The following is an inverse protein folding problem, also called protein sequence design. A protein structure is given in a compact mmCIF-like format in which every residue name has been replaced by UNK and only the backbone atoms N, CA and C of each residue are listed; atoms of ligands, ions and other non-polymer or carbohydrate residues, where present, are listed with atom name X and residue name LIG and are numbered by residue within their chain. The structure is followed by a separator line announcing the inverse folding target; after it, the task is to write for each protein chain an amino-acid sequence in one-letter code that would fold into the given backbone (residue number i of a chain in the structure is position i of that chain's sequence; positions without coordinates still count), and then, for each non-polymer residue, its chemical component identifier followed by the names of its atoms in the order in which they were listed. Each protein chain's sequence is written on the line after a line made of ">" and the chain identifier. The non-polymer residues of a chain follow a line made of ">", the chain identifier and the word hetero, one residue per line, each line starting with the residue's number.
data_IF_004964595286
#
_entry.id   IF_004964595286
#
_cell.length_a   1.000
_cell.length_b   1.000
_cell.length_c   1.000
_cell.angle_alpha   90.00
_cell.angle_beta   90.00
_cell.angle_gamma   90.00
#
_symmetry.space_group_name_H-M   'P 1'
#
loop_
_entity.id
_entity.type
_entity.pdbx_description
1 polymer ?
#
# COMPACT_ATOMS: atom_id res chain seq x y z
N UNK A 1 27.16 7.17 -8.64
CA UNK A 1 27.50 5.49 -8.26
C UNK A 1 26.99 4.81 -6.84
N UNK A 2 25.77 4.39 -7.62
CA UNK A 2 25.28 3.15 -6.52
C UNK A 2 25.47 1.86 -6.73
N UNK A 3 26.99 1.45 -6.59
CA UNK A 3 27.59 0.58 -6.79
C UNK A 3 27.26 -0.54 -5.51
N UNK A 4 26.31 -1.59 -5.15
CA UNK A 4 26.60 -2.63 -4.44
C UNK A 4 26.06 -2.26 -2.91
N UNK A 5 24.98 -2.36 -2.59
CA UNK A 5 23.65 -2.78 -1.59
C UNK A 5 23.32 -4.41 -1.72
N UNK A 6 23.22 -4.78 -3.09
CA UNK A 6 23.33 -5.92 -3.43
C UNK A 6 24.17 -6.97 -3.11
N UNK A 7 24.55 -7.89 -2.64
CA UNK A 7 24.91 -8.92 -2.25
C UNK A 7 25.12 -10.22 -3.20
N UNK A 8 25.70 -11.42 -3.25
CA UNK A 8 25.30 -12.63 -3.86
C UNK A 8 24.13 -12.76 -4.31
N UNK A 9 23.66 -13.49 -5.23
CA UNK A 9 22.54 -14.11 -5.90
C UNK A 9 21.87 -14.82 -4.94
N UNK A 10 21.10 -15.19 -4.48
CA UNK A 10 20.52 -16.42 -3.98
C UNK A 10 19.63 -17.16 -5.30
N UNK A 11 19.95 -18.15 -5.52
CA UNK A 11 19.70 -19.28 -6.38
C UNK A 11 18.64 -19.52 -6.34
N UNK A 12 18.29 -20.07 -7.68
CA UNK A 12 16.95 -20.74 -7.96
C UNK A 12 17.24 -22.14 -7.38
N UNK A 13 16.31 -23.15 -6.64
CA UNK A 13 16.85 -24.62 -6.00
C UNK A 13 17.22 -24.40 -4.87
N UNK A 14 17.73 -23.22 -4.08
CA UNK A 14 17.96 -23.30 -2.67
C UNK A 14 16.72 -23.32 -2.06
N UNK A 15 16.87 -23.66 -1.01
CA UNK A 15 15.71 -23.60 -0.01
C UNK A 15 15.33 -21.82 0.62
N UNK A 16 16.24 -20.93 0.24
CA UNK A 16 15.91 -19.72 0.70
C UNK A 16 14.86 -19.16 -0.40
N UNK A 17 15.58 -19.41 -1.73
CA UNK A 17 14.82 -18.82 -2.75
C UNK A 17 13.54 -19.53 -2.75
N UNK A 18 13.31 -20.76 -2.81
CA UNK A 18 11.85 -21.49 -3.02
C UNK A 18 11.40 -20.97 -1.73
N UNK A 19 11.72 -20.88 -0.54
CA UNK A 19 10.65 -20.35 0.70
C UNK A 19 10.41 -18.67 0.00
N UNK A 20 11.10 -18.09 -0.10
CA UNK A 20 10.71 -16.76 -0.85
C UNK A 20 9.64 -16.63 -2.02
N UNK A 21 9.73 -17.56 -2.77
CA UNK A 21 9.37 -17.36 -4.16
C UNK A 21 7.95 -18.39 -3.55
N UNK A 22 7.78 -19.18 -2.44
CA UNK A 22 6.29 -19.86 -2.02
C UNK A 22 5.58 -18.30 -1.62
N UNK A 23 5.95 -17.54 -0.71
CA UNK A 23 5.15 -16.76 0.10
C UNK A 23 4.67 -15.58 -1.34
N UNK A 24 5.65 -15.54 -2.18
CA UNK A 24 5.18 -14.40 -3.85
C UNK A 24 4.32 -14.97 -4.08
N UNK A 25 4.04 -16.43 -4.58
CA UNK A 25 2.89 -16.68 -5.28
C UNK A 25 1.72 -16.94 -4.31
N UNK A 26 2.04 -16.92 -2.97
CA UNK A 26 0.99 -17.14 -2.09
C UNK A 26 0.35 -15.62 -2.44
N UNK A 27 0.75 -14.62 -1.81
CA UNK A 27 0.72 -12.95 -1.62
C UNK A 27 -0.27 -12.88 -3.35
N UNK A 28 0.68 -13.41 -4.45
CA UNK A 28 -0.53 -13.31 -5.62
C UNK A 28 -2.01 -13.80 -5.59
N UNK A 29 -1.84 -15.37 -5.41
CA UNK A 29 -3.09 -15.74 -4.77
C UNK A 29 -3.91 -14.88 -4.21
N UNK A 30 -3.57 -14.81 -2.98
CA UNK A 30 -4.41 -13.69 -1.85
C UNK A 30 -4.73 -12.62 -2.82
N UNK A 31 -3.97 -11.82 -3.28
CA UNK A 31 -4.29 -11.12 -3.84
C UNK A 31 -4.83 -10.69 -5.38
N UNK A 32 -4.40 -11.51 -5.96
CA UNK A 32 -4.99 -11.83 -7.44
C UNK A 32 -4.44 -10.88 -8.20
N UNK A 33 -3.30 -10.52 -7.74
CA UNK A 33 -2.67 -9.30 -8.35
C UNK A 33 -0.90 -9.85 -8.73
N UNK A 34 -0.82 -10.15 -9.71
CA UNK A 34 0.54 -10.68 -10.12
C UNK A 34 1.65 -9.64 -9.93
N UNK A 35 2.93 -9.99 -8.96
CA UNK A 35 4.27 -9.65 -9.02
C UNK A 35 4.93 -9.16 -9.99
N UNK A 36 5.57 -7.88 -9.99
CA UNK A 36 6.84 -7.78 -11.11
C UNK A 36 8.20 -7.84 -10.75
N UNK A 37 8.32 -8.66 -9.62
CA UNK A 37 9.27 -9.68 -9.50
C UNK A 37 10.20 -10.57 -10.20
N UNK A 38 10.85 -10.22 -10.52
CA UNK A 38 11.42 -10.96 -12.30
C UNK A 38 12.51 -12.47 -12.16
N UNK A 39 11.82 -12.81 -10.60
CA UNK A 39 12.66 -14.07 -10.34
C UNK A 39 14.62 -14.28 -9.81
N UNK A 40 14.87 -12.84 -9.88
CA UNK A 40 16.01 -12.67 -9.13
C UNK A 40 16.39 -11.79 -7.63
N UNK A 41 16.71 -12.87 -6.72
CA UNK A 41 17.01 -12.79 -5.51
C UNK A 41 18.54 -12.36 -4.62
N UNK A 42 18.84 -11.70 -4.34
CA UNK A 42 20.36 -11.23 -3.85
C UNK A 42 19.52 -11.04 -2.23
N UNK A 43 21.29 -11.31 -1.68
CA UNK A 43 21.09 -10.65 -0.07
C UNK A 43 21.30 -9.08 -0.15
N UNK A 44 20.70 -8.69 0.79
CA UNK A 44 20.67 -7.58 1.09
C UNK A 44 21.83 -7.11 1.83
N UNK A 45 22.52 -5.98 1.83
CA UNK A 45 23.69 -5.44 2.52
C UNK A 45 23.92 -4.03 2.89
N UNK A 46 22.91 -3.27 2.86
CA UNK A 46 22.46 -1.59 3.08
C UNK A 46 21.94 -1.68 4.50
N UNK A 47 21.93 -2.57 5.10
CA UNK A 47 21.25 -2.65 6.77
C UNK A 47 20.16 -2.77 6.70
N UNK A 48 19.46 -3.08 5.93
CA UNK A 48 17.62 -3.01 5.58
C UNK A 48 17.30 -4.18 5.68
N UNK A 49 15.86 -4.76 6.04
CA UNK A 49 15.82 -6.54 5.95
C UNK A 49 15.57 -6.78 4.66
N UNK A 50 15.01 -5.99 3.95
CA UNK A 50 14.73 -6.48 2.25
C UNK A 50 14.53 -5.25 1.45
N UNK A 51 14.37 -5.37 0.23
CA UNK A 51 14.34 -4.27 -0.80
C UNK A 51 13.77 -4.84 -2.13
N UNK A 52 12.56 -4.23 -2.61
CA UNK A 52 12.07 -4.56 -4.00
C UNK A 52 12.49 -3.38 -4.78
N UNK A 53 12.87 -3.67 -5.97
CA UNK A 53 13.32 -3.05 -6.79
C UNK A 53 12.95 -2.68 -8.66
N UNK A 54 12.60 -1.72 -8.54
CA UNK A 54 12.30 -1.18 -9.67
C UNK A 54 11.88 -2.19 -11.09
N UNK A 55 13.19 -2.53 -11.31
CA UNK A 55 13.87 -3.32 -12.34
C UNK A 55 13.40 -4.79 -12.26
N UNK A 56 12.36 -5.25 -10.83
CA UNK A 56 12.23 -6.26 -10.67
C UNK A 56 12.84 -6.84 -9.14
N UNK A 57 14.23 -7.24 -9.26
CA UNK A 57 14.89 -8.05 -8.45
C UNK A 57 14.65 -7.74 -7.25
N UNK A 58 14.23 -8.44 -6.13
CA UNK A 58 14.36 -8.45 -4.71
C UNK A 58 15.72 -8.35 -3.96
N UNK A 59 16.02 -7.79 -2.58
CA UNK A 59 17.23 -8.40 -1.58
C UNK A 59 16.37 -8.87 -0.76
N UNK A 60 17.26 -9.32 -0.04
CA UNK A 60 16.77 -9.69 1.16
C UNK A 60 18.23 -10.22 2.77
N UNK A 61 18.08 -9.91 3.80
CA UNK A 61 19.26 -9.73 4.69
C UNK A 61 19.06 -11.01 5.09
N UNK A 62 20.10 -11.54 5.00
CA UNK A 62 20.35 -13.05 5.66
C UNK A 62 20.46 -13.31 6.93
N UNK A 63 20.96 -12.52 7.64
CA UNK A 63 20.81 -12.60 8.96
C UNK A 63 19.83 -12.66 9.88
N UNK A 64 19.03 -11.30 8.87
CA UNK A 64 17.92 -10.58 9.80
C UNK A 64 16.38 -11.15 9.42
N UNK A 65 16.47 -11.68 7.81
CA UNK A 65 15.44 -12.25 7.53
C UNK A 65 15.36 -13.56 7.37
N UNK A 66 16.19 -14.43 6.64
CA UNK A 66 16.69 -15.63 6.52
C UNK A 66 17.04 -16.68 6.98
N UNK A 67 18.01 -16.45 8.18
CA UNK A 67 18.34 -17.45 9.04
C UNK A 67 17.45 -17.86 9.93
N UNK A 68 16.83 -16.65 10.21
CA UNK A 68 15.93 -16.97 11.85
C UNK A 68 14.80 -17.58 10.99
N UNK A 69 13.97 -17.68 10.00
CA UNK A 69 13.16 -18.56 9.24
C UNK A 69 13.54 -20.08 9.01
N UNK A 70 14.90 -19.85 8.73
CA UNK A 70 15.58 -21.29 8.05
C UNK A 70 15.82 -22.52 9.43
N UNK A 71 16.69 -21.65 10.27
CA UNK A 71 16.54 -22.12 11.78
C UNK A 71 14.98 -22.37 12.58
N UNK A 72 14.18 -21.81 11.99
CA UNK A 72 12.62 -22.25 12.84
C UNK A 72 12.03 -23.00 12.05
N UNK A 73 12.37 -23.71 10.96
CA UNK A 73 11.70 -24.92 10.29
C UNK A 73 12.98 -25.66 10.55
N UNK A 74 14.08 -25.58 11.07
CA UNK A 74 15.65 -26.80 11.26
C UNK A 74 15.39 -27.15 12.66
N UNK A 75 14.30 -26.30 13.74
CA UNK A 75 14.14 -27.06 14.65
C UNK A 75 13.73 -28.08 15.35
N UNK A 76 14.56 -29.02 15.95
CA UNK A 76 14.19 -30.40 16.25
C UNK A 76 13.24 -30.38 17.71
N UNK A 77 13.24 -29.47 18.43
CA UNK A 77 12.27 -28.79 19.86
C UNK A 77 11.85 -27.62 19.29
N UNK A 78 10.47 -27.57 20.46
CA UNK A 78 10.07 -26.18 20.78
C UNK A 78 10.87 -25.01 20.82
N UNK A 79 10.72 -24.33 19.80
CA UNK A 79 11.14 -22.67 19.73
C UNK A 79 10.73 -21.90 20.45
N UNK A 80 11.32 -20.96 21.37
CA UNK A 80 10.57 -19.84 21.80
C UNK A 80 10.35 -18.94 21.31
N UNK A 81 9.19 -18.32 22.16
CA UNK A 81 8.87 -17.16 21.51
C UNK A 81 9.85 -15.86 20.28
N UNK A 82 10.51 -15.68 20.63
CA UNK A 82 11.44 -14.63 20.14
C UNK A 82 11.70 -15.39 18.83
N UNK A 83 11.88 -16.60 18.77
CA UNK A 83 12.72 -17.04 17.44
C UNK A 83 11.42 -17.41 16.49
N UNK A 84 10.31 -17.44 17.55
CA UNK A 84 8.60 -18.30 16.64
C UNK A 84 8.83 -16.79 15.97
N UNK A 85 8.59 -15.38 17.04
CA UNK A 85 8.72 -13.96 16.64
C UNK A 85 9.51 -14.02 15.12
N UNK A 86 10.50 -14.22 15.35
CA UNK A 86 11.97 -13.84 13.65
C UNK A 86 11.60 -14.40 12.76
N UNK A 87 10.76 -15.40 12.68
CA UNK A 87 10.36 -16.43 11.65
C UNK A 87 9.39 -15.54 10.83
N UNK A 88 8.07 -14.77 11.65
CA UNK A 88 6.96 -14.68 11.51
C UNK A 88 7.73 -13.13 10.77
N UNK A 89 8.47 -12.07 11.57
CA UNK A 89 8.68 -11.40 11.01
C UNK A 89 9.20 -11.35 9.67
N UNK A 90 10.37 -12.61 9.60
CA UNK A 90 10.84 -13.22 8.00
C UNK A 90 9.94 -13.05 6.90
N UNK A 91 8.84 -13.44 7.12
CA UNK A 91 7.73 -14.00 6.18
C UNK A 91 7.36 -12.69 5.63
N UNK A 92 6.39 -11.84 7.33
CA UNK A 92 5.92 -10.49 6.88
C UNK A 92 6.61 -9.00 6.06
N UNK A 93 8.13 -9.38 6.03
CA UNK A 93 9.33 -8.95 5.11
C UNK A 93 8.97 -9.19 3.59
N UNK A 94 8.90 -10.57 3.31
CA UNK A 94 8.69 -11.04 2.40
C UNK A 94 7.65 -10.48 1.36
N UNK A 95 6.08 -10.47 2.52
CA UNK A 95 5.01 -10.24 1.85
C UNK A 95 4.68 -8.79 1.55
N UNK A 96 5.75 -7.55 1.90
CA UNK A 96 5.95 -6.11 2.25
C UNK A 96 6.25 -5.90 0.77
N UNK A 97 7.38 -6.67 0.71
CA UNK A 97 8.14 -6.26 -0.44
C UNK A 97 7.47 -6.79 -1.54
N UNK A 98 6.63 -8.29 -1.57
CA UNK A 98 5.92 -8.58 -2.77
C UNK A 98 4.99 -7.25 -3.28
N UNK A 99 4.26 -6.86 -2.11
CA UNK A 99 3.29 -5.67 -2.50
C UNK A 99 3.44 -4.62 -3.08
N UNK A 100 5.51 -4.50 -3.04
CA UNK A 100 5.78 -3.46 -3.70
C UNK A 100 6.12 -3.67 -5.29
N UNK A 101 6.02 -4.67 -5.03
CA UNK A 101 6.15 -5.63 -6.82
C UNK A 101 4.83 -5.85 -7.04
N UNK A 102 3.82 -5.53 -6.30
CA UNK A 102 2.32 -6.07 -7.14
C UNK A 102 1.79 -4.64 -7.88
N UNK A 103 2.70 -3.46 -7.86
CA UNK A 103 2.14 -2.13 -8.04
C UNK A 103 3.16 -1.64 -9.20
N UNK A 104 2.46 -0.68 -10.11
CA UNK A 104 2.74 0.22 -10.81
C UNK A 104 3.20 1.52 -10.05
N UNK A 105 4.53 2.03 -10.40
CA UNK A 105 5.03 3.56 -10.46
C UNK A 105 4.20 4.32 -10.45
N UNK A 106 3.90 4.27 -11.98
CA UNK A 106 3.52 5.41 -13.34
C UNK A 106 3.92 6.34 -13.59
N UNK A 107 3.71 7.37 -14.17
CA UNK A 107 4.37 8.42 -14.74
C UNK A 107 4.88 9.44 -14.25
N UNK A 108 5.97 9.43 -13.46
CA UNK A 108 7.09 10.17 -12.37
C UNK A 108 7.02 11.88 -13.25
N UNK A 109 6.94 11.98 -14.43
CA UNK A 109 6.67 13.06 -14.87
C UNK A 109 5.40 13.46 -15.29
N UNK A 110 4.59 13.15 -14.74
CA UNK A 110 3.15 13.96 -14.94
C UNK A 110 3.16 15.30 -13.94
N UNK A 111 2.82 16.28 -14.07
CA UNK A 111 3.03 17.27 -13.51
C UNK A 111 2.27 17.12 -12.04
N UNK A 112 1.45 16.72 -11.21
CA UNK A 112 0.57 16.20 -10.27
C UNK A 112 0.99 15.00 -10.26
N UNK A 113 2.30 13.56 -10.11
CA UNK A 113 2.78 13.13 -9.96
C UNK A 113 3.50 13.43 -8.17
N UNK A 114 3.34 12.41 -7.52
CA UNK A 114 4.38 12.78 -6.48
C UNK A 114 5.80 12.62 -6.47
N UNK A 115 6.62 12.45 -5.91
CA UNK A 115 8.10 12.16 -6.33
C UNK A 115 8.39 11.02 -6.02
N UNK A 116 9.12 10.08 -6.67
CA UNK A 116 9.10 8.77 -6.16
C UNK A 116 10.74 9.39 -5.32
N UNK A 117 10.32 8.49 -3.93
CA UNK A 117 11.44 8.66 -2.70
C UNK A 117 10.84 9.98 -1.75
N UNK A 118 9.66 10.65 -2.19
CA UNK A 118 9.46 11.58 -1.54
C UNK A 118 8.63 11.43 0.12
N UNK A 119 9.25 12.01 1.36
CA UNK A 119 8.23 12.01 2.31
C UNK A 119 6.65 11.04 2.14
N UNK A 120 6.34 12.06 1.01
CA UNK A 120 5.13 12.18 1.20
C UNK A 120 4.38 10.25 0.32
N UNK A 121 5.45 9.81 -0.87
CA UNK A 121 5.66 8.40 -1.56
C UNK A 121 5.40 7.93 -0.01
N UNK A 122 6.88 7.98 0.48
CA UNK A 122 7.40 6.66 1.21
C UNK A 122 6.30 6.64 2.33
N UNK A 123 5.73 7.42 2.96
CA UNK A 123 4.68 6.75 3.67
C UNK A 123 3.69 6.70 3.31
N UNK A 124 2.84 6.89 2.33
CA UNK A 124 1.79 5.88 2.13
C UNK A 124 1.90 4.93 1.15
N UNK A 125 3.56 4.26 0.03
CA UNK A 125 3.94 3.54 -0.14
C UNK A 125 4.04 2.53 0.98
N UNK A 126 4.61 2.99 1.61
CA UNK A 126 5.10 1.86 2.82
C UNK A 126 3.87 1.58 4.14
N UNK A 127 2.94 2.43 4.05
CA UNK A 127 1.49 2.17 4.99
C UNK A 127 0.69 1.47 4.33
N UNK A 128 0.65 1.30 2.84
CA UNK A 128 -0.20 0.58 2.18
C UNK A 128 0.52 -0.57 2.34
N UNK A 129 1.27 -0.84 2.21
CA UNK A 129 1.88 -2.61 2.00
C UNK A 129 2.43 -2.89 3.14
N UNK A 130 2.33 -2.46 4.36
CA UNK A 130 2.40 -2.64 5.76
C UNK A 130 0.97 -3.18 6.40
N UNK A 131 -0.23 -2.35 5.61
CA UNK A 131 -1.81 -2.77 5.78
C UNK A 131 -2.36 -3.88 5.12
N UNK A 132 -1.63 -4.12 3.93
CA UNK A 132 -2.04 -5.06 3.23
C UNK A 132 -1.71 -6.32 3.63
N UNK A 133 -0.24 -6.46 4.32
CA UNK A 133 0.73 -7.51 4.21
C UNK A 133 -0.66 -8.20 6.04
N UNK A 134 -0.69 -6.91 7.14
CA UNK A 134 -1.47 -7.59 7.84
C UNK A 134 -2.51 -8.13 7.91
N UNK A 135 -3.21 -7.52 6.92
CA UNK A 135 -5.08 -8.20 5.50
C UNK A 135 -4.59 -9.48 5.49
N UNK A 136 -3.68 -10.06 4.90
CA UNK A 136 -3.14 -11.28 4.23
C UNK A 136 -2.09 -12.11 5.48
N UNK A 137 -1.33 -11.96 6.24
CA UNK A 137 -0.48 -12.38 6.56
C UNK A 137 -0.66 -13.79 7.34
N UNK A 138 -1.56 -14.24 7.95
CA UNK A 138 -1.81 -15.43 8.55
C UNK A 138 -2.53 -16.41 7.49
N UNK A 139 -3.18 -16.07 6.17
CA UNK A 139 -3.56 -16.34 5.19
C UNK A 139 -2.50 -17.17 4.15
N UNK A 140 -1.59 -16.20 4.18
CA UNK A 140 -0.34 -16.56 3.64
C UNK A 140 0.37 -17.51 3.96
N UNK A 141 0.74 -17.33 5.82
CA UNK A 141 1.46 -18.17 6.37
C UNK A 141 0.78 -19.34 6.40
N UNK A 142 -0.55 -20.07 6.24
CA UNK A 142 -0.79 -21.06 6.49
C UNK A 142 -0.88 -21.41 4.82
N UNK A 143 -0.97 -20.72 3.73
CA UNK A 143 -0.72 -21.21 2.41
C UNK A 143 0.75 -21.68 2.23
N UNK A 144 1.79 -21.36 2.81
CA UNK A 144 2.86 -21.46 2.67
C UNK A 144 3.07 -22.74 3.63
N UNK A 145 2.00 -23.40 4.68
CA UNK A 145 2.55 -24.51 5.96
C UNK A 145 3.23 -24.16 6.91
N UNK A 146 3.78 -22.83 6.60
CA UNK A 146 4.65 -22.69 8.02
C UNK A 146 3.79 -22.51 9.02
N UNK A 147 2.65 -22.29 9.58
CA UNK A 147 1.53 -22.80 10.53
C UNK A 147 2.03 -23.85 11.08
N UNK A 148 2.37 -25.18 10.47
CA UNK A 148 2.53 -26.10 10.73
C UNK A 148 3.88 -26.99 10.86
N UNK A 149 4.87 -25.77 10.34
CA UNK A 149 6.39 -26.51 10.65
C UNK A 149 6.36 -25.70 11.49
N UNK A 150 6.32 -24.15 11.93
CA UNK A 150 6.88 -23.30 13.19
C UNK A 150 5.60 -23.42 14.38
N UNK A 151 5.20 -23.93 15.24
CA UNK A 151 4.35 -24.41 16.03
C UNK A 151 4.49 -22.60 16.57
N UNK A 152 2.61 -22.25 17.23
CA UNK A 152 2.49 -20.80 17.84
C UNK A 152 2.73 -19.64 16.55
N UNK A 153 3.27 -19.99 15.49
CA UNK A 153 3.89 -18.27 14.60
C UNK A 153 2.28 -17.44 14.35
N UNK A 154 1.05 -18.70 14.64
CA UNK A 154 0.16 -17.61 14.52
C UNK A 154 -0.48 -17.17 15.93
N UNK A 155 0.30 -17.08 16.70
CA UNK A 155 0.15 -16.56 18.33
C UNK A 155 0.74 -15.14 18.23
N UNK A 156 1.82 -15.36 17.43
CA UNK A 156 2.94 -14.16 17.99
C UNK A 156 2.27 -12.44 16.74
N UNK A 157 2.10 -11.40 17.60
CA UNK A 157 2.20 -10.41 16.59
C UNK A 157 3.55 -9.63 16.62
N UNK A 158 3.83 -9.52 15.08
CA UNK A 158 5.26 -8.43 15.08
C UNK A 158 4.39 -6.88 14.63
N UNK A 159 5.00 -6.19 15.34
CA UNK A 159 5.06 -4.87 15.21
C UNK A 159 6.22 -3.88 14.23
N UNK A 160 6.23 -4.00 12.95
CA UNK A 160 6.78 -3.25 12.07
C UNK A 160 7.24 -2.19 12.65
N UNK A 161 8.56 -1.43 11.93
CA UNK A 161 9.23 0.11 12.21
C UNK A 161 8.18 1.15 11.26
N UNK A 162 6.99 0.71 10.50
CA UNK A 162 6.50 1.49 9.90
C UNK A 162 4.75 1.99 10.48
N UNK A 163 5.16 1.73 11.70
CA UNK A 163 3.58 1.18 12.46
C UNK A 163 2.44 3.04 12.66
N UNK A 164 3.46 3.70 12.38
CA UNK A 164 3.19 5.29 12.00
C UNK A 164 2.75 5.61 10.77
N UNK A 165 3.11 5.24 9.66
CA UNK A 165 3.09 4.91 8.80
C UNK A 165 1.87 4.33 8.17
N UNK A 166 1.79 3.01 8.62
CA UNK A 166 0.36 2.06 8.69
C UNK A 166 -0.92 3.00 9.30
N UNK A 167 -0.80 3.38 10.56
CA UNK A 167 -2.26 3.83 11.46
C UNK A 167 -2.58 5.27 10.52
N UNK A 168 -1.14 5.72 10.37
CA UNK A 168 -1.65 7.04 9.17
C UNK A 168 -2.87 6.96 8.08
N UNK A 169 -2.36 6.17 7.40
CA UNK A 169 -2.79 5.30 6.19
C UNK A 169 -4.37 5.03 5.87
N UNK A 170 -4.22 3.82 7.55
CA UNK A 170 -5.60 3.11 7.72
C UNK A 170 -6.32 4.26 7.94
N UNK A 171 -6.38 5.10 8.83
CA UNK A 171 -7.10 6.57 9.08
C UNK A 171 -7.38 7.29 8.17
N UNK A 172 -7.02 7.64 7.13
CA UNK A 172 -7.46 8.17 5.79
C UNK A 172 -8.01 7.28 5.26
N UNK A 173 -7.60 6.10 5.09
CA UNK A 173 -8.80 5.59 4.67
C UNK A 173 -9.92 5.19 5.07
N UNK A 174 -10.16 5.16 6.56
CA UNK A 174 -11.28 5.11 6.96
C UNK A 174 -12.45 6.59 7.09
N UNK A 175 -11.59 7.71 7.21
CA UNK A 175 -11.99 8.43 6.95
C UNK A 175 -12.33 9.17 5.29
N UNK A 176 -12.14 8.55 4.66
CA UNK A 176 -12.57 8.72 3.41
C UNK A 176 -13.83 7.53 2.84
N UNK A 177 -13.51 6.65 3.51
CA UNK A 177 -14.59 5.50 3.62
C UNK A 177 -16.32 6.39 3.84
N UNK A 178 -15.75 7.18 5.65
CA UNK A 178 -16.70 7.75 6.11
C UNK A 178 -17.45 9.02 5.46
N UNK A 179 -16.70 9.76 4.75
CA UNK A 179 -16.48 11.18 3.91
C UNK A 179 -17.73 10.27 2.60
N UNK A 180 -17.19 9.64 1.93
CA UNK A 180 -17.51 9.33 0.31
C UNK A 180 -19.45 8.18 0.82
N UNK A 181 -19.03 7.33 1.79
CA UNK A 181 -20.27 6.42 1.28
C UNK A 181 -20.30 5.27 1.78
N UNK A 182 -19.19 5.13 0.60
CA UNK A 182 -18.25 3.80 -0.21
C UNK A 182 -18.12 2.47 0.62
N UNK A 183 -17.87 1.57 0.53
CA UNK A 183 -17.46 0.17 1.64
C UNK A 183 -15.90 0.92 1.77
N UNK A 184 -15.22 0.25 2.81
CA UNK A 184 -14.31 0.32 3.22
C UNK A 184 -12.97 -0.47 1.78
N UNK A 185 -13.34 -1.83 1.20
CA UNK A 185 -12.78 -2.66 0.12
C UNK A 185 -12.76 -1.42 -1.14
N UNK A 186 -13.81 -1.26 -1.28
CA UNK A 186 -13.75 0.16 -2.19
C UNK A 186 -12.70 1.09 -2.22
N UNK A 187 -12.52 1.67 -1.58
CA UNK A 187 -11.87 3.04 -0.37
C UNK A 187 -10.19 2.18 -0.70
N UNK A 188 -9.91 1.58 -0.32
CA UNK A 188 -8.81 0.72 -0.30
C UNK A 188 -8.75 0.52 -1.71
N UNK A 189 -9.30 -0.75 -2.63
CA UNK A 189 -8.92 -1.18 -3.70
C UNK A 189 -8.58 0.34 -4.83
N UNK A 190 -9.86 1.33 -4.80
CA UNK A 190 -9.39 2.73 -5.54
C UNK A 190 -8.01 3.33 -5.22
N UNK A 191 -7.51 3.21 -4.11
CA UNK A 191 -5.97 3.50 -3.91
C UNK A 191 -5.46 2.65 -4.23
N UNK A 192 -5.31 1.73 -3.45
CA UNK A 192 -4.30 0.59 -3.49
C UNK A 192 -3.85 0.34 -5.47
N UNK A 193 -4.70 0.13 -6.43
CA UNK A 193 -4.69 -0.04 -7.57
C UNK A 193 -4.51 1.03 -8.48
N UNK A 194 -4.57 2.18 -7.81
CA UNK A 194 -3.62 3.36 -8.67
C UNK A 194 -2.07 3.52 -8.32
N UNK A 195 -1.29 3.87 -10.00
CA UNK A 195 0.29 3.98 -9.73
C UNK A 195 0.14 5.13 -8.60
N UNK A 196 1.36 4.23 -8.24
CA UNK A 196 2.10 5.34 -6.76
C UNK A 196 1.80 6.50 -6.76
N UNK A 197 2.30 7.33 -8.00
CA UNK A 197 2.81 8.68 -7.85
C UNK A 197 1.23 9.65 -7.83
N UNK A 198 0.52 8.57 -8.27
CA UNK A 198 -0.71 9.08 -8.24
C UNK A 198 -1.66 9.12 -7.07
N UNK A 199 -1.95 8.12 -6.04
CA UNK A 199 -2.04 7.73 -4.45
C UNK A 199 -3.28 8.73 -4.09
N UNK A 200 -2.46 10.00 -4.37
CA UNK A 200 -2.93 10.99 -3.37
C UNK A 200 -4.16 11.65 -4.47
N UNK A 201 -4.49 11.17 -5.57
CA UNK A 201 -5.13 11.87 -6.35
C UNK A 201 -6.09 11.10 -6.87
N UNK A 202 -6.08 9.72 -6.10
CA UNK A 202 -7.62 8.63 -6.19
C UNK A 202 -7.79 8.92 -5.09
N UNK A 203 -7.45 9.52 -4.12
CA UNK A 203 -7.76 9.56 -2.15
C UNK A 203 -8.80 10.86 -2.73
N UNK A 204 -8.85 11.84 -3.33
CA UNK A 204 -9.27 13.02 -3.58
C UNK A 204 -10.60 12.62 -4.77
N UNK A 205 -10.03 11.53 -5.86
CA UNK A 205 -11.20 11.48 -6.36
C UNK A 205 -12.14 10.56 -6.09
N UNK A 206 -12.04 9.23 -4.41
CA UNK A 206 -12.74 9.05 -4.19
C UNK A 206 -14.05 10.19 -3.99
N UNK A 207 -13.52 11.01 -3.19
CA UNK A 207 -14.23 12.24 -2.56
C UNK A 207 -15.04 12.52 -3.12
N UNK A 208 -14.69 13.23 -4.73
CA UNK A 208 -15.13 14.27 -5.95
C UNK A 208 -16.05 12.98 -6.31
N UNK A 209 -15.70 12.04 -6.60
CA UNK A 209 -16.64 11.33 -7.51
C UNK A 209 -17.96 10.54 -6.33
N UNK A 210 -18.03 11.07 -5.26
CA UNK A 210 -19.22 10.52 -4.49
C UNK A 210 -20.09 11.92 -3.69
N UNK A 211 -18.98 13.01 -3.79
CA UNK A 211 -19.64 14.03 -3.36
C UNK A 211 -19.84 15.53 -4.18
N UNK A 212 -18.71 15.35 -5.16
CA UNK A 212 -19.26 16.41 -6.07
C UNK A 212 -19.62 16.34 -7.69
N UNK A 213 -20.50 15.12 -7.68
CA UNK A 213 -20.38 14.45 -8.90
C UNK A 213 -21.82 15.01 -9.13
N UNK A 214 -21.73 15.62 -10.27
CA UNK A 214 -23.10 16.37 -9.89
C UNK A 214 -23.41 18.05 -10.10
N UNK A 215 -22.32 17.93 -9.27
CA UNK A 215 -22.28 19.37 -8.66
C UNK A 215 -21.10 20.39 -9.02
N UNK A 216 -20.12 19.70 -9.87
CA UNK A 216 -19.18 20.47 -10.22
C UNK A 216 -18.89 20.05 -11.31
N UNK A 217 -19.14 21.19 -12.08
CA UNK A 217 -18.29 20.87 -14.06
C UNK A 217 -17.18 19.81 -13.97
N UNK A 218 -17.14 19.19 -14.70
CA UNK A 218 -15.79 17.85 -15.09
C UNK A 218 -14.59 18.65 -15.58
N UNK A 219 -14.45 20.38 -16.26
CA UNK A 219 -13.50 20.88 -16.15
C UNK A 219 -12.86 21.65 -14.95
N UNK A 220 -13.31 21.07 -13.98
CA UNK A 220 -12.70 21.92 -12.81
C UNK A 220 -12.14 20.94 -11.79
N UNK A 221 -12.57 19.80 -12.69
CA UNK A 221 -11.84 18.41 -11.84
C UNK A 221 -10.05 18.46 -11.06
N UNK A 222 -9.56 18.94 -11.87
CA UNK A 222 -8.02 18.75 -11.93
C UNK A 222 -7.62 20.02 -10.77
N UNK A 223 -8.07 21.05 -10.50
CA UNK A 223 -8.38 21.69 -9.64
C UNK A 223 -8.82 21.54 -8.47
N UNK A 224 -10.21 21.05 -8.25
CA UNK A 224 -10.40 20.47 -7.25
C UNK A 224 -9.63 18.94 -6.44
N UNK A 225 -8.96 18.32 -6.98
CA UNK A 225 -8.12 17.01 -6.93
C UNK A 225 -7.07 18.02 -6.33
N UNK A 226 -6.17 18.58 -6.68
CA UNK A 226 -5.03 19.30 -6.35
C UNK A 226 -5.69 20.15 -5.01
N UNK A 227 -7.03 20.49 -4.65
CA UNK A 227 -7.25 21.19 -3.38
C UNK A 227 -7.76 19.77 -2.43
N UNK A 228 -7.96 19.15 -2.68
CA UNK A 228 -8.54 18.09 -2.01
C UNK A 228 -7.28 17.11 -1.53
N UNK A 229 -6.28 17.06 -2.50
CA UNK A 229 -4.82 16.25 -2.06
C UNK A 229 -3.92 16.56 -1.40
N UNK A 230 -3.95 18.46 -1.23
CA UNK A 230 -2.72 19.14 -0.81
C UNK A 230 -2.77 18.43 0.84
N UNK A 231 -4.41 18.71 1.70
CA UNK A 231 -4.52 18.48 3.37
C UNK A 231 -3.75 16.83 3.47
N UNK A 232 -3.88 15.90 2.78
CA UNK A 232 -3.52 14.62 2.77
C UNK A 232 -2.28 14.48 2.63
N UNK A 233 -1.51 14.92 1.61
CA UNK A 233 -0.06 14.84 0.88
C UNK A 233 0.66 15.57 2.22
N UNK A 234 -0.02 16.74 2.92
CA UNK A 234 1.02 17.82 4.18
C UNK A 234 1.02 16.62 4.80
N UNK A 235 0.22 16.74 5.33
CA UNK A 235 -0.58 15.57 6.65
C UNK A 235 0.65 14.53 7.01
N UNK A 236 0.21 13.61 5.76
CA UNK A 236 1.12 12.55 5.91
C UNK A 236 2.79 12.57 5.45
N UNK A 237 2.95 13.38 4.60
CA UNK A 237 4.68 13.87 4.87
C UNK A 237 5.31 13.99 6.17
N UNK A 238 4.45 14.52 6.82
CA UNK A 238 4.87 14.82 8.37
C UNK A 238 5.28 13.71 9.30
N UNK A 239 4.68 12.46 9.16
CA UNK A 239 5.20 11.35 9.61
C UNK A 239 6.21 11.12 8.91
N UNK A 240 7.30 11.24 8.15
CA UNK A 240 8.35 10.79 7.95
C UNK A 240 9.54 11.38 8.91
N UNK A 241 9.20 12.11 9.50
CA UNK A 241 9.92 12.97 10.67
C UNK A 241 10.03 11.93 11.58
N UNK A 242 9.17 10.97 11.89
CA UNK A 242 9.54 10.12 12.86
C UNK A 242 9.66 8.68 12.41
N UNK A 243 10.65 8.09 12.80
CA UNK A 243 11.02 6.75 12.80
C UNK A 243 11.05 6.00 13.78
N UNK A 244 11.40 4.64 13.68
CA UNK A 244 11.36 3.55 14.81
C UNK A 244 12.73 3.49 15.63
N UNK A 245 13.89 4.54 15.14
CA UNK A 245 15.08 4.99 15.98
C UNK A 245 14.62 6.18 16.51
N UNK A 246 13.77 6.69 16.98
CA UNK A 246 13.06 7.88 17.61
C UNK A 246 12.10 7.97 18.41
N UNK A 247 11.21 6.71 18.48
CA UNK A 247 10.34 6.74 18.94
C UNK A 247 9.34 4.62 18.93
N UNK A 248 9.22 4.54 19.94
CA UNK A 248 8.93 2.86 19.50
C UNK A 248 7.22 2.65 18.72
N UNK A 249 7.19 1.79 18.20
CA UNK A 249 6.50 1.67 17.22
C UNK A 249 4.85 1.51 17.55
N UNK A 250 4.50 2.04 18.98
CA UNK A 250 3.18 2.05 19.65
C UNK A 250 3.13 3.28 19.60
N UNK A 251 3.89 4.54 19.93
CA UNK A 251 3.69 5.85 19.44
C UNK A 251 3.47 6.50 18.66
N UNK A 252 4.66 5.72 17.46
CA UNK A 252 4.43 5.59 16.32
C UNK A 252 2.96 5.80 15.74
N UNK A 253 2.56 4.60 15.92
CA UNK A 253 1.25 4.11 15.76
C UNK A 253 -0.04 5.50 16.04
N UNK A 254 0.51 6.03 17.54
CA UNK A 254 -0.53 6.51 17.98
C UNK A 254 -0.41 8.29 17.21
N UNK A 255 0.73 8.90 16.90
CA UNK A 255 1.02 9.72 16.04
C UNK A 255 0.26 9.55 14.33
N UNK A 256 0.34 7.97 14.32
CA UNK A 256 -0.13 7.93 13.27
C UNK A 256 -1.58 8.27 13.13
N UNK A 257 -2.21 7.52 13.64
CA UNK A 257 -4.22 8.15 13.66
C UNK A 257 -3.75 9.03 14.16
N UNK A 258 -3.48 9.67 14.94
CA UNK A 258 -3.75 11.31 15.19
C UNK A 258 -3.86 12.19 13.70
N UNK A 259 -2.29 11.48 13.22
CA UNK A 259 -2.25 12.51 11.80
C UNK A 259 -3.10 12.14 10.78
N UNK A 260 -3.72 10.84 10.57
CA UNK A 260 -4.94 10.51 9.86
C UNK A 260 -6.45 11.24 9.95
N UNK A 261 -6.35 11.39 11.29
CA UNK A 261 -7.28 11.88 11.82
C UNK A 261 -6.98 13.56 11.55
N UNK A 262 -6.42 14.47 11.36
CA UNK A 262 -6.42 15.78 11.37
C UNK A 262 -6.05 15.63 9.30
N UNK A 263 -5.49 14.70 9.17
CA UNK A 263 -5.37 14.85 7.29
C UNK A 263 -7.12 14.64 7.35
N UNK A 264 -7.69 14.08 7.59
CA UNK A 264 -9.18 14.13 7.45
C UNK A 264 -10.18 15.02 7.19
N UNK A 265 -10.08 16.00 8.54
CA UNK A 265 -10.54 16.69 9.32
C UNK A 265 -10.30 17.66 8.22
N UNK A 266 -8.75 17.95 7.86
CA UNK A 266 -8.40 19.34 6.99
C UNK A 266 -9.33 19.02 5.05
N UNK A 267 -9.63 17.90 4.82
CA UNK A 267 -10.00 17.68 3.75
C UNK A 267 -11.63 17.81 3.79
N UNK A 268 -12.00 17.52 4.77
CA UNK A 268 -13.63 17.46 4.81
C UNK A 268 -13.88 18.96 5.36
N UNK A 269 -13.21 19.94 5.87
CA UNK A 269 -13.10 21.32 5.52
C UNK A 269 -12.83 22.27 4.45
N UNK A 270 -11.70 21.56 3.41
CA UNK A 270 -11.66 22.28 2.02
C UNK A 270 -12.87 21.46 1.25
N UNK A 271 -13.62 20.50 1.73
CA UNK A 271 -14.70 19.68 0.50
C UNK A 271 -15.97 20.52 1.01
N UNK A 272 -16.02 20.84 2.15
CA UNK A 272 -16.94 21.53 2.75
C UNK A 272 -17.29 23.38 2.07
N UNK A 273 -16.22 23.98 1.91
CA UNK A 273 -15.68 25.09 0.84
C UNK A 273 -16.28 25.02 -0.36
N UNK A 274 -15.69 23.57 -1.24
CA UNK A 274 -15.81 23.39 -2.38
C UNK A 274 -17.32 23.28 -2.52
N UNK A 275 -18.32 22.32 -1.76
CA UNK A 275 -19.84 22.25 -2.04
C UNK A 275 -20.34 23.62 -1.72
N UNK A 276 -20.02 24.30 -0.61
CA UNK A 276 -20.88 25.53 -0.82
C UNK A 276 -20.49 26.62 -2.06
N UNK A 277 -19.36 26.41 -1.89
CA UNK A 277 -18.68 27.18 -3.35
C UNK A 277 -20.07 26.53 -4.47
N UNK A 278 -19.71 25.70 -4.84
CA UNK A 278 -20.51 25.29 -6.00
C UNK A 278 -22.23 25.36 -5.58
N UNK A 279 -22.52 25.18 -4.93
CA UNK A 279 -24.27 25.46 -4.04
C UNK A 279 -24.09 26.65 -4.05
N UNK A 280 -23.47 27.70 -4.43
CA UNK A 280 -23.80 29.05 -4.16
C UNK A 280 -24.00 29.59 -5.66
N UNK A 281 -23.12 28.86 -6.47
CA UNK A 281 -23.37 29.63 -8.00
C UNK A 281 -24.48 28.55 -9.13
N UNK A 282 -24.57 27.02 -8.39
CA UNK A 282 -25.99 26.78 -9.47
C UNK A 282 -25.00 26.19 -10.35
N UNK A 283 -25.33 26.34 -12.07
CA UNK A 283 -25.67 26.04 -13.21
C UNK A 283 -24.11 26.42 -13.77
N UNK A 284 -23.84 27.10 -13.52
CA UNK A 284 -22.40 27.82 -13.93
C UNK A 284 -21.79 28.61 -13.28
N UNK A 285 -20.85 27.33 -12.49
CA UNK A 285 -19.88 28.36 -11.15
C UNK A 285 -18.92 28.55 -11.61
N UNK A 286 -17.98 29.67 -11.36
CA UNK A 286 -16.99 30.22 -11.59
C UNK A 286 -15.96 29.11 -10.88
N UNK A 287 -14.69 28.76 -11.54
CA UNK A 287 -13.93 27.84 -10.88
C UNK A 287 -13.29 28.97 -9.44
N UNK A 288 -13.32 27.76 -8.66
CA UNK A 288 -12.58 28.93 -7.37
C UNK A 288 -11.37 29.39 -7.59
N UNK A 289 -11.52 30.71 -6.88
CA UNK A 289 -10.29 31.12 -6.50
C UNK A 289 -8.79 30.25 -6.35
N UNK A 290 -7.69 30.51 -7.02
CA UNK A 290 -6.35 30.29 -6.61
C UNK A 290 -4.96 31.11 -6.96
N UNK A 291 -4.02 30.12 -6.33
CA UNK A 291 -3.08 31.59 -6.82
C UNK A 291 -2.34 31.01 -8.23
N UNK A 292 -1.46 32.11 -8.26
CA UNK A 292 -0.80 32.03 -9.92
C UNK A 292 -0.25 30.78 -10.33
N UNK A 293 0.48 30.36 -8.75
CA UNK A 293 1.38 28.98 -9.13
C UNK A 293 0.22 27.74 -9.18
N UNK A 294 -0.67 27.57 -8.90
CA UNK A 294 -1.91 26.39 -8.88
C UNK A 294 -2.17 26.37 -10.14
N UNK A 295 -2.90 28.27 -10.32
CA UNK A 295 -3.26 27.92 -11.66
C UNK A 295 -2.37 27.40 -12.94
N UNK A 296 -1.58 27.73 -13.30
CA UNK A 296 -0.25 26.97 -13.93
C UNK A 296 -0.05 25.70 -14.06
N UNK A 297 -0.15 25.35 -12.92
CA UNK A 297 -0.39 23.94 -12.69
C UNK A 297 -1.40 22.66 -12.74
N UNK A 298 -2.70 23.36 -12.64
CA UNK A 298 -3.83 23.17 -13.02
C UNK A 298 -3.74 22.77 -14.64
N UNK A 299 -3.42 24.32 -15.10
CA UNK A 299 -3.41 24.00 -16.71
C UNK A 299 -1.99 23.21 -17.27
N UNK A 300 -0.67 22.81 -16.58
CA UNK A 300 0.14 22.07 -16.96
C UNK A 300 -0.96 20.30 -16.54
N UNK A 301 -1.50 20.17 -16.03
CA UNK A 301 -2.52 19.28 -15.75
C UNK A 301 -3.47 18.67 -16.46
N UNK A 302 -3.94 19.42 -17.25
CA UNK A 302 -4.89 19.95 -18.32
C UNK A 302 -4.08 19.76 -19.24
N UNK A 303 -3.29 20.19 -19.38
CA UNK A 303 -2.26 20.00 -20.97
C UNK A 303 -1.62 18.56 -21.02
N UNK A 304 -1.66 18.17 -19.66
CA UNK A 304 -0.89 16.83 -19.82
C UNK A 304 -2.00 15.21 -20.53
N UNK A 305 -3.09 15.45 -19.60
CA UNK A 305 -4.20 14.66 -19.45
C UNK A 305 -5.17 15.14 -20.39
N UNK A 306 -5.43 16.56 -20.84
CA UNK A 306 -6.61 16.81 -21.79
C UNK A 306 -5.99 17.01 -23.13
N UNK A 307 -5.17 16.22 -23.82
CA UNK A 307 -5.16 15.74 -25.20
C UNK A 307 -5.92 14.34 -25.00
N UNK A 308 -6.49 14.26 -24.42
CA UNK A 308 -6.99 12.49 -24.21
C UNK A 308 -8.55 12.32 -23.48
N UNK A 309 -8.67 13.76 -22.82
CA UNK A 309 -10.16 13.15 -22.34
C UNK A 309 -11.47 13.26 -23.06
N UNK A 310 -11.68 13.54 -24.25
CA UNK A 310 -12.69 12.66 -25.11
C UNK A 310 -12.63 11.28 -25.12
N UNK A 311 -11.84 10.86 -24.65
CA UNK A 311 -12.04 9.36 -24.81
C UNK A 311 -11.95 8.67 -23.68
N UNK A 312 -10.75 9.29 -22.60
CA UNK A 312 -9.83 8.41 -21.75
C UNK A 312 -11.48 8.22 -20.06
N UNK A 313 -12.69 9.23 -20.37
CA UNK A 313 -13.53 8.99 -19.15
C UNK A 313 -14.25 7.58 -19.06
N UNK A 314 -13.95 6.97 -19.72
CA UNK A 314 -15.43 5.59 -20.02
C UNK A 314 -14.30 4.30 -19.87
N UNK A 315 -13.03 4.17 -20.14
CA UNK A 315 -12.42 2.99 -20.34
C UNK A 315 -11.93 2.20 -19.30
N UNK A 316 -11.55 3.16 -17.89
CA UNK A 316 -11.15 2.58 -17.21
C UNK A 316 -12.13 2.04 -15.97
N UNK A 317 -13.17 3.30 -16.12
CA UNK A 317 -14.57 3.33 -15.05
C UNK A 317 -15.26 1.94 -15.85
N UNK A 318 -15.47 1.74 -16.76
CA UNK A 318 -16.10 0.41 -17.54
C UNK A 318 -15.47 -0.89 -17.04
N UNK A 319 -14.63 -1.17 -17.04
CA UNK A 319 -13.94 -2.27 -16.74
C UNK A 319 -14.19 -2.26 -15.20
N UNK A 320 -14.47 -1.62 -14.12
CA UNK A 320 -15.01 -1.45 -12.66
C UNK A 320 -16.67 -1.43 -12.67
N UNK A 321 -17.50 -1.16 -13.90
CA UNK A 321 -18.60 -1.06 -12.94
C UNK A 321 -18.97 -2.99 -14.08
N UNK A 322 -18.46 -3.00 -15.42
CA UNK A 322 -19.01 -4.08 -16.08
C UNK A 322 -18.45 -5.53 -15.43
N UNK A 323 -18.39 -5.38 -14.02
CA UNK A 323 -17.58 -6.99 -13.33
C UNK A 323 -18.68 -7.63 -12.71
N UNK A 324 -20.43 -7.74 -13.47
CA UNK A 324 -21.60 -8.56 -12.95
C UNK A 324 -21.08 -10.07 -13.36
N UNK A 325 -20.81 -11.09 -12.88
CA UNK A 325 -20.79 -12.63 -13.48
C UNK A 325 -21.65 -12.98 -14.38
N UNK A 326 -21.73 -12.73 -15.56
CA UNK A 326 -22.81 -13.53 -16.59
C UNK A 326 -21.93 -14.88 -17.01
N UNK A 327 -22.99 -15.68 -16.55
CA UNK A 327 -22.80 -17.45 -16.73
C UNK A 327 -22.83 -17.64 -18.33
N UNK A 328 -21.77 -17.93 -19.37
CA UNK A 328 -22.26 -18.20 -20.55
C UNK A 328 -20.98 -18.38 -21.19
N UNK A 329 -20.05 -19.31 -21.60
CA UNK A 329 -19.79 -20.22 -23.11
C UNK A 329 -18.93 -19.72 -23.78
N UNK A 330 -17.56 -19.73 -23.84
CA UNK A 330 -16.69 -19.93 -24.81
C UNK A 330 -16.85 -19.63 -25.99
N UNK A 331 -15.90 -18.88 -26.90
CA UNK A 331 -14.68 -19.69 -27.70
C UNK A 331 -13.50 -18.25 -28.25
N UNK A 332 -12.36 -18.78 -28.04
CA UNK A 332 -11.29 -19.31 -29.81
C UNK A 332 -10.78 -17.76 -29.53
N UNK A 333 -9.69 -17.84 -29.18
CA UNK A 333 -8.24 -17.17 -30.33
C UNK A 333 -7.87 -15.76 -30.31
N UNK A 334 -6.46 -15.21 -30.21
CA UNK A 334 -5.97 -14.21 -31.16
C UNK A 334 -5.20 -13.40 -30.78
N UNK A 335 -3.97 -13.46 -31.14
CA UNK A 335 -2.74 -12.37 -30.63
C UNK A 335 -2.85 -10.82 -31.14
N UNK A 336 -2.30 -10.12 -30.35
CA UNK A 336 -1.18 -8.81 -31.15
C UNK A 336 -0.96 -8.17 -30.02
N UNK A 337 -0.22 -7.47 -29.62
CA UNK A 337 0.33 -6.10 -29.81
C UNK A 337 0.89 -5.24 -28.22
N UNK A 338 1.69 -5.58 -27.96
CA UNK A 338 2.39 -4.02 -26.84
C UNK A 338 3.41 -3.19 -27.66
N UNK A 339 3.13 -2.11 -27.95
CA UNK A 339 4.17 -1.50 -28.21
C UNK A 339 4.83 -0.92 -27.02
N UNK A 340 6.22 -0.57 -26.87
CA UNK A 340 6.92 -0.65 -25.72
C UNK A 340 7.33 1.48 -25.81
N UNK A 341 6.50 1.74 -24.77
CA UNK A 341 7.16 3.41 -24.41
C UNK A 341 8.24 2.99 -23.26
N UNK A 342 9.53 3.49 -24.00
CA UNK A 342 10.71 3.63 -23.34
C UNK A 342 10.78 4.72 -23.04
N UNK A 343 10.88 4.72 -20.96
CA UNK A 343 11.07 5.45 -19.90
C UNK A 343 12.32 5.56 -19.54
N UNK A 344 13.10 6.22 -19.20
CA UNK A 344 14.31 6.03 -18.74
C UNK A 344 14.12 5.63 -17.50
N UNK A 345 14.70 4.71 -16.70
CA UNK A 345 14.79 4.28 -15.12
C UNK A 345 15.35 4.90 -14.12
N UNK A 346 14.47 5.61 -13.48
CA UNK A 346 15.38 6.24 -11.88
C UNK A 346 15.36 4.42 -11.39
N UNK A 347 17.06 4.90 -11.02
CA UNK A 347 16.82 3.53 -10.00
C UNK A 347 16.39 4.46 -8.75
N UNK A 348 15.14 3.73 -8.22
CA UNK A 348 14.54 3.96 -7.03
C UNK A 348 14.04 2.50 -6.13
N UNK A 349 14.58 2.62 -5.23
CA UNK A 349 14.45 1.52 -4.21
C UNK A 349 13.24 1.58 -3.42
N UNK A 350 12.37 0.77 -3.04
CA UNK A 350 11.13 1.23 -1.78
C UNK A 350 12.10 -0.12 -1.16
N UNK A 351 12.44 0.25 0.70
CA UNK A 351 12.83 -0.95 1.56
C UNK A 351 12.11 -0.60 3.09
N UNK A 352 11.98 -2.00 3.24
CA UNK A 352 11.54 -2.44 5.03
C UNK A 352 12.83 -2.30 5.65
N UNK A 353 12.41 -1.27 6.48
CA UNK A 353 13.40 -0.93 7.94
C UNK A 353 12.89 -2.59 8.73
N UNK A 354 13.80 -3.03 9.11
CA UNK A 354 13.51 -4.12 10.61
C UNK A 354 13.08 -3.21 12.01
N UNK A 355 11.91 -3.73 12.92
CA UNK A 355 12.08 -3.28 14.13
C UNK A 355 13.16 -3.66 14.77
N UNK A 356 13.58 -3.28 16.16
CA UNK A 356 14.27 -3.26 17.23
C UNK A 356 14.25 -4.85 17.83
N UNK A 357 14.88 -5.27 18.15
CA UNK A 357 15.25 -6.41 19.02
C UNK A 357 13.79 -7.07 20.35
N UNK A 358 13.50 -5.83 20.71
CA UNK A 358 12.28 -5.68 21.83
C UNK A 358 11.22 -5.47 21.38
N UNK A 359 10.93 -5.25 19.92
CA UNK A 359 9.41 -4.77 19.03
C UNK A 359 8.41 -5.84 19.07
N UNK A 360 8.71 -6.83 19.73
CA UNK A 360 8.09 -8.16 20.14
C UNK A 360 7.10 -8.04 20.97
N UNK A 361 5.57 -8.28 21.06
CA UNK A 361 4.63 -8.32 22.22
C UNK A 361 3.88 -9.79 21.61
N UNK A 362 3.89 -10.67 22.74
CA UNK A 362 2.73 -11.65 23.23
C UNK A 362 1.45 -10.94 23.46
N UNK A 363 0.66 -10.96 22.74
CA UNK A 363 -0.85 -10.89 22.87
C UNK A 363 -1.44 -12.18 23.66
N UNK A 364 -1.24 -12.39 25.02
CA UNK A 364 -1.81 -13.21 25.67
C UNK A 364 -3.70 -13.22 25.55
N UNK A 365 -4.44 -12.36 24.78
CA UNK A 365 -5.54 -12.00 24.70
C UNK A 365 -6.34 -12.88 23.57
N UNK A 366 -5.84 -13.50 22.81
CA UNK A 366 -6.90 -14.53 22.20
C UNK A 366 -6.67 -15.72 22.43
N UNK A 367 -6.77 -16.43 23.85
CA UNK A 367 -7.41 -17.68 24.32
C UNK A 367 -8.67 -18.09 23.34
N UNK A 368 -9.22 -19.22 22.71
CA UNK A 368 -10.41 -19.33 22.58
C UNK A 368 -11.49 -18.96 23.53
N UNK A 369 -12.30 -18.25 22.91
CA UNK A 369 -13.55 -18.24 23.92
C UNK A 369 -13.93 -19.28 25.07
N UNK A 370 -13.92 -19.40 26.21
CA UNK A 370 -14.63 -20.43 26.90
C UNK A 370 -15.70 -19.94 26.61
N UNK A 371 -16.44 -21.29 26.08
CA UNK A 371 -17.72 -21.36 25.99
C UNK A 371 -17.99 -21.15 27.44
N UNK A 372 -19.16 -20.31 27.98
CA UNK A 372 -20.01 -20.66 29.29
C UNK A 372 -20.85 -21.61 29.48
N UNK A 373 -20.76 -22.56 30.19
CA UNK A 373 -21.72 -23.55 30.41
C UNK A 373 -23.27 -23.00 30.46
N UNK A 374 -24.10 -23.15 29.53
CA UNK A 374 -25.40 -22.70 29.37
C UNK A 374 -26.10 -23.66 30.68
N UNK A 375 -26.48 -22.63 32.00
CA UNK A 375 -26.89 -23.18 33.28
C UNK A 375 -28.96 -24.07 33.04
N UNK A 376 -28.61 -25.04 33.00
CA UNK A 376 -30.03 -25.37 32.63
C UNK A 376 -31.02 -24.77 33.78
N UNK A 377 -31.98 -24.36 33.66
CA UNK A 377 -33.42 -23.84 34.25
C UNK A 377 -33.86 -25.49 34.51
N UNK A 378 -33.93 -25.71 35.90
CA UNK A 378 -35.14 -26.30 35.99
C UNK A 378 -36.28 -25.63 35.94
#
# INVERSE_FOLDING_TARGET
>A
MARRLMGPEILPGTREYEWVASIVAAVERRTGIPSSWNRRLYEERGGMGATAEYGGPMTMDRELVLEPVLRAYDATGPLDLEATGWARIGALTVMHETDHHQHEVGDEDAPDAVRFLSAEATVLTEGLADSNKDRIADLVIKDVGMDKEVPRILEVHAVMPYAGYQAGVEGVLHGLHKISGRSPDEVWTAVDRTPFVQRYNAMADVVINSRLNGLMPPEHRSQIRLRLGRPLKEELAALAAYTADIEPPVQLAARGRDTGIRAVQRLEQELGAVEQHYRQYGEHPPRMPMSPQDRALVQRIEAHYGRSTADLDTDHLRQFLGSAPSTGRAAGGGAAGAGAAAGAAASGAAAAALPPRDAWRVDRARGPAARKPERGVE
#
